data_IF_081029104951
#
_entry.id   IF_081029104951
#
_cell.length_a   1.000
_cell.length_b   1.000
_cell.length_c   1.000
_cell.angle_alpha   90.00
_cell.angle_beta   90.00
_cell.angle_gamma   90.00
#
_symmetry.space_group_name_H-M   'P 1'
#
loop_
_entity.id
_entity.type
_entity.pdbx_description
1 polymer ?
#
# COMPACT_ATOMS: atom_id res chain seq x y z
N UNK A 1 -5.82 -24.83 3.20
CA UNK A 1 -5.90 -23.60 1.78
C UNK A 1 -4.84 -23.50 0.83
N UNK A 2 -4.91 -22.48 0.17
CA UNK A 2 -4.27 -22.61 -1.11
C UNK A 2 -3.26 -21.67 -0.88
N UNK A 3 -3.96 -20.23 -0.05
CA UNK A 3 -3.25 -19.04 0.08
C UNK A 3 -3.35 -19.01 1.49
N UNK A 4 -2.40 -18.01 2.06
CA UNK A 4 -2.15 -17.54 3.44
C UNK A 4 -1.57 -16.36 3.59
N UNK A 5 -2.21 -15.09 3.85
CA UNK A 5 -1.52 -14.05 3.78
C UNK A 5 -1.50 -13.35 5.19
N UNK A 6 -0.56 -12.41 5.51
CA UNK A 6 -0.34 -11.79 6.32
C UNK A 6 -0.63 -10.82 6.49
N UNK A 7 -1.79 -9.71 6.96
CA UNK A 7 -1.77 -8.60 7.31
C UNK A 7 -3.05 -8.44 6.37
N UNK A 8 -4.02 -7.79 7.28
CA UNK A 8 -5.51 -7.03 6.89
C UNK A 8 -5.35 -5.34 6.27
N UNK A 9 -4.16 -5.20 5.70
CA UNK A 9 -4.25 -3.82 5.57
C UNK A 9 -4.57 -3.73 3.73
N UNK A 10 -4.53 -2.65 3.11
CA UNK A 10 -5.66 -2.58 1.61
C UNK A 10 -4.88 -3.82 0.49
N UNK A 11 -3.11 -3.93 0.66
CA UNK A 11 -2.98 -4.82 0.10
C UNK A 11 -3.45 -6.33 0.33
N UNK A 12 -3.06 -6.75 1.77
CA UNK A 12 -3.78 -8.11 2.11
C UNK A 12 -5.37 -8.11 1.83
N UNK A 13 -6.17 -7.24 2.29
CA UNK A 13 -7.53 -7.46 1.76
C UNK A 13 -7.94 -7.62 -0.16
N UNK A 14 -7.28 -6.77 -0.91
CA UNK A 14 -7.00 -6.81 -1.78
C UNK A 14 -6.72 -8.16 -2.36
N UNK A 15 -5.50 -8.45 -2.16
CA UNK A 15 -5.07 -9.97 -2.89
C UNK A 15 -5.91 -11.31 -2.04
N UNK A 16 -6.43 -11.10 -1.07
CA UNK A 16 -7.59 -12.54 -0.57
C UNK A 16 -8.87 -11.65 -1.46
N UNK A 17 -9.59 -11.17 -1.95
CA UNK A 17 -10.43 -10.65 -2.44
C UNK A 17 -10.35 -11.41 -3.95
N UNK A 18 -8.88 -10.68 -4.52
CA UNK A 18 -8.49 -11.24 -6.19
C UNK A 18 -8.41 -12.96 -5.99
N UNK A 19 -7.96 -13.83 -4.85
CA UNK A 19 -7.30 -15.02 -4.71
C UNK A 19 -8.85 -15.83 -4.52
N UNK A 20 -9.42 -15.36 -3.46
CA UNK A 20 -11.54 -15.60 -3.88
C UNK A 20 -11.92 -15.57 -5.22
N UNK A 21 -11.94 -14.54 -6.04
CA UNK A 21 -12.94 -14.14 -7.03
C UNK A 21 -12.25 -15.41 -7.71
N UNK A 22 -11.17 -15.90 -7.77
CA UNK A 22 -10.71 -17.24 -8.66
C UNK A 22 -10.78 -18.73 -8.07
N UNK A 23 -11.76 -18.90 -6.97
CA UNK A 23 -11.91 -19.81 -6.10
C UNK A 23 -11.28 -20.40 -5.34
N UNK A 24 -10.07 -19.77 -5.03
CA UNK A 24 -9.20 -20.16 -4.10
C UNK A 24 -9.61 -20.14 -2.52
N UNK A 25 -9.08 -20.93 -1.99
CA UNK A 25 -9.05 -21.35 -0.19
C UNK A 25 -7.75 -20.09 0.32
N UNK A 26 -8.74 -19.16 1.11
CA UNK A 26 -7.30 -18.10 1.32
C UNK A 26 -7.71 -17.79 3.02
N UNK A 27 -6.73 -17.72 3.58
CA UNK A 27 -7.11 -17.43 5.43
C UNK A 27 -6.27 -15.66 5.30
N UNK A 28 -6.38 -14.99 5.97
CA UNK A 28 -5.90 -13.96 6.28
C UNK A 28 -5.77 -13.70 7.95
N UNK A 29 -4.64 -13.17 7.92
CA UNK A 29 -4.03 -13.33 9.72
C UNK A 29 -3.73 -11.93 10.17
N UNK A 30 -4.27 -11.53 11.13
CA UNK A 30 -4.34 -9.83 11.09
C UNK A 30 -3.79 -9.95 12.90
N UNK A 31 -2.73 -8.71 13.16
CA UNK A 31 -2.29 -8.85 14.33
C UNK A 31 -3.59 -8.28 15.51
N UNK A 32 -4.11 -6.62 14.26
CA UNK A 32 -4.86 -6.36 15.30
C UNK A 32 -6.84 -6.80 15.20
N UNK A 33 -7.18 -5.82 16.19
CA UNK A 33 -8.80 -6.99 15.99
C UNK A 33 -9.50 -6.47 14.97
N UNK A 34 -9.38 -5.55 13.71
CA UNK A 34 -9.93 -5.14 13.18
C UNK A 34 -8.51 -4.41 11.67
N UNK A 35 -9.34 -4.96 10.48
CA UNK A 35 -8.65 -4.35 9.07
C UNK A 35 -8.44 -2.47 9.04
N UNK A 36 -7.07 -2.62 8.25
CA UNK A 36 -7.31 -1.28 8.09
C UNK A 36 -6.74 -0.29 9.53
N UNK A 37 -6.14 -0.57 10.33
CA UNK A 37 -5.69 0.20 11.71
C UNK A 37 -4.77 0.75 11.48
N UNK A 38 -3.55 0.09 10.64
CA UNK A 38 -2.46 0.49 10.66
C UNK A 38 -1.79 1.53 9.33
N UNK A 39 -0.89 1.56 8.41
CA UNK A 39 -0.14 2.19 7.81
C UNK A 39 -1.13 2.66 6.63
N UNK A 40 -2.12 1.58 6.28
CA UNK A 40 -3.41 2.17 5.13
C UNK A 40 -4.24 3.09 5.56
N UNK A 41 -4.60 3.20 7.31
CA UNK A 41 -5.39 3.97 7.97
C UNK A 41 -4.54 5.30 8.23
N UNK A 42 -3.29 5.00 8.57
CA UNK A 42 -2.58 6.19 9.46
C UNK A 42 -1.53 7.58 8.24
N UNK A 43 -1.23 6.71 7.32
CA UNK A 43 -0.77 6.94 5.87
C UNK A 43 -1.94 7.86 5.39
N UNK A 44 -1.78 9.13 4.70
CA UNK A 44 -1.85 10.14 3.91
C UNK A 44 -3.50 9.92 2.70
N UNK A 45 -3.77 8.26 2.74
CA UNK A 45 -3.90 7.46 2.02
C UNK A 45 -3.84 8.19 0.33
N UNK A 46 -3.22 8.39 -0.08
CA UNK A 46 -2.84 9.21 -1.49
C UNK A 46 -3.01 8.36 -2.62
N UNK A 47 -3.63 8.71 -3.54
CA UNK A 47 -3.48 7.75 -5.12
C UNK A 47 -2.30 8.25 -5.58
N UNK A 48 -1.19 7.87 -5.88
CA UNK A 48 0.38 8.68 -6.12
C UNK A 48 0.06 7.95 -7.54
N UNK A 49 0.27 9.30 -7.93
CA UNK A 49 0.89 9.40 -9.45
C UNK A 49 2.40 9.72 -9.83
N UNK A 50 3.00 9.49 -8.85
CA UNK A 50 4.23 8.94 -8.96
C UNK A 50 5.67 9.81 -8.31
N UNK A 51 4.82 11.10 -8.38
CA UNK A 51 5.98 12.88 -7.85
C UNK A 51 6.68 12.31 -6.37
N UNK A 52 6.43 11.51 -5.62
CA UNK A 52 7.32 10.91 -4.43
C UNK A 52 8.64 10.29 -4.49
N UNK A 53 8.87 10.13 -6.19
CA UNK A 53 10.12 9.31 -6.24
C UNK A 53 10.87 9.74 -7.91
N UNK A 54 11.42 11.10 -7.32
CA UNK A 54 12.23 11.89 -8.78
C UNK A 54 13.70 11.23 -9.26
N UNK A 55 13.76 10.49 -7.98
CA UNK A 55 15.13 9.42 -7.93
C UNK A 55 14.80 7.91 -9.19
N UNK A 56 13.80 7.70 -9.06
CA UNK A 56 12.92 6.26 -9.45
C UNK A 56 12.58 6.68 -10.68
N UNK A 57 12.41 7.12 -11.98
CA UNK A 57 11.66 7.18 -12.86
C UNK A 57 10.81 5.88 -13.09
N UNK A 58 11.49 4.81 -13.14
CA UNK A 58 10.70 3.18 -13.55
C UNK A 58 9.27 3.05 -12.50
N UNK A 59 9.64 4.11 -11.45
CA UNK A 59 8.72 3.79 -10.29
C UNK A 59 7.77 4.24 -10.03
N UNK A 60 7.96 5.72 -10.84
CA UNK A 60 7.18 7.05 -10.85
C UNK A 60 5.99 6.36 -12.12
N UNK A 61 6.89 6.04 -13.51
CA UNK A 61 6.15 4.77 -14.34
C UNK A 61 5.03 4.38 -13.97
N UNK A 62 5.60 3.31 -13.30
CA UNK A 62 4.63 2.22 -12.64
C UNK A 62 3.65 2.98 -11.94
N UNK A 63 3.66 3.72 -11.06
CA UNK A 63 2.83 4.20 -10.25
C UNK A 63 2.00 5.29 -10.90
N UNK A 64 2.22 5.74 -12.02
CA UNK A 64 1.33 6.57 -13.28
C UNK A 64 0.40 5.48 -14.26
N UNK A 65 1.01 4.34 -14.36
CA UNK A 65 0.01 3.27 -15.18
C UNK A 65 -0.80 2.85 -14.34
N UNK A 66 -0.71 2.84 -13.24
CA UNK A 66 -1.89 2.01 -12.59
C UNK A 66 -2.90 3.27 -11.64
N UNK A 67 -2.56 4.70 -11.56
CA UNK A 67 -3.60 5.61 -10.81
C UNK A 67 -4.86 5.40 -11.55
N UNK A 68 -4.65 5.84 -13.01
CA UNK A 68 -6.03 5.47 -13.48
C UNK A 68 -6.98 4.15 -13.63
N UNK A 69 -6.79 3.09 -13.43
CA UNK A 69 -7.18 1.72 -12.86
C UNK A 69 -7.56 1.98 -11.66
N UNK A 70 -6.67 2.32 -10.33
CA UNK A 70 -7.08 2.99 -9.39
C UNK A 70 -8.52 3.70 -9.39
N UNK A 71 -8.36 4.87 -9.87
CA UNK A 71 -9.63 5.51 -9.62
C UNK A 71 -10.82 5.20 -10.18
N UNK A 72 -10.50 4.42 -11.70
CA UNK A 72 -11.95 4.01 -12.08
C UNK A 72 -12.04 3.07 -11.09
N UNK A 73 -11.65 1.86 -10.95
CA UNK A 73 -12.33 0.63 -9.99
C UNK A 73 -12.63 1.48 -8.52
N UNK A 74 -12.15 2.10 -8.07
CA UNK A 74 -12.11 2.80 -6.45
C UNK A 74 -12.94 4.33 -6.48
N UNK A 75 -13.70 4.72 -7.65
CA UNK A 75 -13.86 6.05 -8.12
C UNK A 75 -15.00 6.97 -6.73
N UNK A 76 -15.81 5.65 -6.37
CA UNK A 76 -16.63 5.72 -4.87
C UNK A 76 -16.09 6.55 -3.63
N UNK A 77 -14.70 5.69 -3.59
CA UNK A 77 -14.42 6.33 -2.08
C UNK A 77 -13.15 7.66 -2.67
N UNK A 78 -12.99 7.96 -3.68
CA UNK A 78 -12.06 8.92 -3.93
C UNK A 78 -12.49 10.30 -3.68
N UNK A 79 -11.51 11.34 -2.96
CA UNK A 79 -11.60 12.82 -3.46
C UNK A 79 -10.31 13.37 -4.59
N UNK A 80 -11.03 14.51 -5.61
CA UNK A 80 -10.71 14.62 -6.18
C UNK A 80 -10.42 16.66 -6.44
N UNK A 81 -11.39 16.63 -5.47
CA UNK A 81 -11.39 18.24 -5.33
C UNK A 81 -10.95 19.02 -4.56
N UNK A 82 -9.54 18.85 -4.54
CA UNK A 82 -8.59 20.07 -3.84
C UNK A 82 -7.19 20.08 -4.51
N UNK A 83 -6.50 21.01 -4.17
CA UNK A 83 -5.20 21.09 -4.87
C UNK A 83 -3.92 20.82 -4.12
N UNK A 84 -3.45 19.37 -4.98
CA UNK A 84 -2.31 19.10 -4.11
C UNK A 84 -0.94 20.15 -4.61
N UNK A 85 -0.05 20.63 -3.99
CA UNK A 85 0.75 20.79 -4.05
C UNK A 85 2.11 20.26 -3.73
N UNK A 86 2.99 19.99 -4.59
CA UNK A 86 4.70 19.32 -4.08
C UNK A 86 5.80 20.40 -4.12
N UNK A 87 6.61 20.45 -2.95
CA UNK A 87 7.03 21.86 -2.81
C UNK A 87 8.53 20.99 -3.04
N UNK A 88 9.65 21.42 -3.49
CA UNK A 88 11.60 21.00 -3.72
C UNK A 88 11.97 22.17 -2.40
N UNK A 89 12.67 21.47 -1.73
CA UNK A 89 13.48 22.80 -0.50
C UNK A 89 14.39 23.00 -1.01
N UNK A 90 14.93 24.24 -0.76
CA UNK A 90 16.02 25.10 -0.96
C UNK A 90 17.07 24.57 -0.25
N UNK A 91 17.23 23.44 0.65
CA UNK A 91 18.06 23.28 1.41
C UNK A 91 18.08 21.59 1.72
N UNK A 92 19.27 21.05 1.70
CA UNK A 92 19.31 19.87 2.48
C UNK A 92 18.74 18.45 1.31
N UNK A 93 18.26 19.01 -0.20
CA UNK A 93 16.98 18.10 -1.06
C UNK A 93 18.37 17.69 -2.10
N UNK A 94 17.87 16.50 -2.48
CA UNK A 94 18.54 15.85 -3.60
C UNK A 94 17.52 16.10 -5.04
N UNK A 95 16.75 16.89 -4.55
CA UNK A 95 16.19 17.30 -5.89
C UNK A 95 15.78 18.43 -6.14
N UNK A 96 16.11 19.16 -6.65
CA UNK A 96 16.05 20.92 -6.83
C UNK A 96 14.63 21.15 -7.68
N UNK A 97 14.24 22.04 -8.18
CA UNK A 97 13.38 22.94 -8.83
C UNK A 97 13.18 22.50 -10.08
N UNK A 98 14.55 22.34 -10.87
CA UNK A 98 14.87 22.16 -12.33
C UNK A 98 14.79 20.63 -12.85
N UNK A 99 15.21 20.03 -11.76
CA UNK A 99 15.38 18.46 -11.63
C UNK A 99 13.45 17.56 -11.11
N UNK A 100 13.02 18.33 -10.58
CA UNK A 100 11.75 17.91 -10.22
C UNK A 100 10.87 18.16 -11.91
N UNK A 101 10.94 19.58 -12.26
CA UNK A 101 10.30 19.65 -13.38
C UNK A 101 10.56 18.81 -14.25
N UNK A 102 12.21 18.75 -14.57
CA UNK A 102 12.54 17.64 -16.20
C UNK A 102 12.24 16.14 -15.37
N UNK A 103 12.01 15.66 -13.68
CA UNK A 103 11.27 14.04 -14.12
C UNK A 103 10.29 14.03 -14.28
N UNK A 104 9.52 15.38 -13.65
CA UNK A 104 7.88 15.45 -14.28
C UNK A 104 7.48 15.10 -15.75
N UNK A 105 8.34 15.35 -16.57
CA UNK A 105 8.05 15.85 -18.18
C UNK A 105 8.78 14.57 -18.37
N UNK A 106 10.05 13.69 -18.05
CA UNK A 106 10.40 12.39 -18.37
C UNK A 106 9.08 11.54 -17.89
N UNK A 107 8.61 11.28 -16.69
CA UNK A 107 7.76 10.61 -16.37
C UNK A 107 6.02 10.85 -17.01
N UNK A 108 6.13 11.75 -17.63
CA UNK A 108 4.95 12.33 -18.38
C UNK A 108 3.53 12.63 -17.59
N UNK A 109 3.74 12.95 -16.39
CA UNK A 109 2.93 13.44 -15.16
C UNK A 109 2.87 15.16 -14.73
N UNK A 110 1.56 15.70 -15.01
CA UNK A 110 1.35 16.81 -14.62
C UNK A 110 2.20 17.55 -14.22
N UNK A 111 2.93 18.91 -14.24
CA UNK A 111 3.20 19.63 -13.02
C UNK A 111 3.07 20.98 -13.59
N UNK A 112 2.52 21.53 -12.67
CA UNK A 112 2.54 23.30 -13.20
C UNK A 112 3.07 24.10 -11.90
N UNK A 113 4.04 25.07 -12.49
CA UNK A 113 5.04 25.67 -11.65
C UNK A 113 3.76 26.85 -10.80
N UNK A 114 3.75 26.74 -9.75
CA UNK A 114 3.25 28.01 -8.82
C UNK A 114 4.32 29.31 -8.30
N UNK A 115 3.82 30.31 -7.74
CA UNK A 115 4.43 30.83 -7.05
C UNK A 115 4.84 30.41 -5.92
N UNK A 116 6.37 30.35 -5.09
CA UNK A 116 6.37 29.82 -3.59
C UNK A 116 5.96 30.65 -2.72
N UNK A 117 6.14 32.09 -2.86
CA UNK A 117 5.66 32.61 -1.71
C UNK A 117 4.26 33.02 -1.51
N UNK A 118 3.37 32.34 -2.29
CA UNK A 118 1.64 32.11 -1.68
C UNK A 118 1.73 30.62 -0.98
N UNK A 119 2.31 30.04 -1.29
CA UNK A 119 1.94 28.71 -0.37
C UNK A 119 3.36 28.77 0.70
N UNK A 120 4.65 29.16 0.62
CA UNK A 120 5.72 28.78 1.78
C UNK A 120 5.93 29.62 2.12
N UNK A 121 7.23 29.57 3.13
CA UNK A 121 7.69 31.05 3.46
C UNK A 121 8.74 30.79 3.01
N UNK A 122 9.14 32.39 2.53
CA UNK A 122 10.40 32.81 1.77
C UNK A 122 11.45 32.13 2.30
N UNK A 123 12.46 31.62 1.11
CA UNK A 123 13.74 30.28 1.40
C UNK A 123 13.32 29.73 1.50
N UNK A 124 12.66 28.97 1.84
CA UNK A 124 12.43 27.56 2.40
C UNK A 124 12.21 26.66 1.27
N UNK A 125 11.65 27.08 -0.08
CA UNK A 125 11.21 26.07 -1.13
C UNK A 125 12.02 26.88 -2.21
N UNK A 126 12.81 26.43 -3.28
CA UNK A 126 13.15 26.77 -4.50
C UNK A 126 12.20 26.68 -5.67
N UNK A 127 11.24 26.11 -5.36
CA UNK A 127 9.82 25.31 -6.18
C UNK A 127 8.84 25.57 -5.42
N UNK A 128 7.78 25.99 -6.22
CA UNK A 128 6.24 24.91 -5.78
C UNK A 128 5.43 24.86 -7.38
N UNK A 129 4.43 23.59 -6.76
CA UNK A 129 4.11 22.67 -8.35
C UNK A 129 2.73 22.32 -7.79
N UNK A 130 1.36 22.85 -9.04
CA UNK A 130 0.66 22.03 -8.63
C UNK A 130 0.80 20.71 -9.14
N UNK A 131 -0.08 19.90 -8.75
CA UNK A 131 0.33 17.76 -9.19
C UNK A 131 -1.08 17.55 -9.07
N UNK A 132 -1.16 16.22 -9.90
CA UNK A 132 -2.15 15.85 -9.82
C UNK A 132 -1.99 13.87 -9.03
N UNK A 133 -2.59 14.47 -7.91
CA UNK A 133 -2.60 13.39 -6.51
C UNK A 133 -3.95 13.60 -6.34
N UNK A 134 -4.53 12.49 -5.66
CA UNK A 134 -5.57 12.27 -5.25
C UNK A 134 -5.67 11.61 -3.82
N UNK A 135 -6.60 11.85 -2.71
CA UNK A 135 -6.98 10.83 -2.19
C UNK A 135 -8.51 9.68 -1.40
N UNK A 136 -8.14 8.44 -1.25
CA UNK A 136 -8.98 7.80 -0.93
C UNK A 136 -9.59 8.47 0.86
N UNK A 137 -10.92 8.05 0.86
CA UNK A 137 -11.47 7.42 2.00
C UNK A 137 -11.01 6.22 2.55
N UNK A 138 -10.14 5.99 3.64
CA UNK A 138 -9.97 4.59 3.55
C UNK A 138 -10.49 3.68 4.36
N UNK A 139 -11.88 4.39 5.10
CA UNK A 139 -13.44 3.63 5.98
C UNK A 139 -13.89 2.86 4.47
N UNK A 140 -14.43 3.93 3.33
CA UNK A 140 -15.55 3.60 2.99
C UNK A 140 -14.67 2.16 1.83
N UNK A 141 -13.44 2.36 1.84
CA UNK A 141 -12.42 1.69 0.69
C UNK A 141 -12.15 0.35 1.78
N UNK A 142 -12.14 0.12 3.00
CA UNK A 142 -12.23 -0.99 3.73
C UNK A 142 -13.63 -1.42 3.92
N UNK A 143 -14.61 -0.71 3.52
CA UNK A 143 -16.36 -1.59 3.83
C UNK A 143 -16.71 -2.12 3.47
N UNK A 144 -16.18 -1.48 1.81
CA UNK A 144 -16.65 -1.89 0.56
C UNK A 144 -15.66 -3.48 0.56
N UNK A 145 -13.90 -3.48 0.64
CA UNK A 145 -13.35 -4.75 0.57
C UNK A 145 -13.67 -5.99 1.60
N UNK A 146 -14.06 -5.37 2.76
CA UNK A 146 -15.52 -6.39 3.69
C UNK A 146 -16.51 -6.84 3.40
N UNK A 147 -17.03 -5.71 2.31
CA UNK A 147 -18.48 -6.57 1.88
C UNK A 147 -18.30 -7.14 0.88
N UNK A 148 -17.37 -7.08 0.01
CA UNK A 148 -17.26 -7.87 -1.06
C UNK A 148 -16.13 -9.53 -0.76
N UNK A 149 -15.31 -9.20 -0.12
CA UNK A 149 -14.76 -10.49 0.86
C UNK A 149 -16.33 -11.36 1.36
N UNK A 150 -16.93 -10.94 1.67
CA UNK A 150 -18.30 -11.71 2.70
C UNK A 150 -19.10 -12.51 1.50
N UNK A 151 -18.55 -12.45 0.16
CA UNK A 151 -19.35 -12.94 -0.82
C UNK A 151 -18.41 -14.18 -1.16
N UNK A 152 -17.29 -14.66 -0.99
CA UNK A 152 -16.65 -15.69 -1.33
C UNK A 152 -16.43 -16.49 -0.07
N UNK A 153 -17.30 -17.49 0.76
CA UNK A 153 -16.54 -18.62 2.00
C UNK A 153 -15.48 -18.93 1.55
N UNK A 154 -14.71 -19.25 0.85
CA UNK A 154 -13.46 -19.53 0.38
C UNK A 154 -12.67 -18.50 1.52
N UNK A 155 -12.63 -17.08 1.61
CA UNK A 155 -11.90 -16.46 2.50
C UNK A 155 -12.13 -16.14 3.55
N UNK A 156 -11.22 -16.77 4.76
CA UNK A 156 -11.51 -16.51 6.49
C UNK A 156 -10.63 -15.20 6.84
N UNK A 157 -10.96 -14.70 7.71
CA UNK A 157 -10.30 -13.37 8.15
C UNK A 157 -10.09 -13.98 9.74
N UNK A 158 -9.04 -13.83 10.14
CA UNK A 158 -8.89 -13.88 11.72
C UNK A 158 -7.99 -12.91 11.94
N UNK A 159 -8.11 -12.27 13.19
CA UNK A 159 -7.75 -11.24 14.08
C UNK A 159 -7.33 -11.41 14.93
N UNK A 160 -6.63 -10.84 15.75
CA UNK A 160 -5.78 -10.92 16.53
C UNK A 160 -4.35 -12.10 16.53
N UNK A 161 -4.45 -12.36 15.47
CA UNK A 161 -3.22 -13.12 15.30
C UNK A 161 -1.97 -12.60 15.30
N UNK A 162 -0.95 -12.90 16.33
CA UNK A 162 0.32 -12.34 16.33
C UNK A 162 1.17 -13.23 15.76
N UNK A 163 1.90 -13.13 14.55
CA UNK A 163 2.85 -14.16 14.19
C UNK A 163 3.99 -14.03 14.44
N UNK A 164 4.69 -15.05 15.05
CA UNK A 164 5.38 -15.67 16.13
C UNK A 164 6.72 -16.04 15.15
N UNK A 165 6.52 -16.94 14.26
CA UNK A 165 7.58 -17.64 13.44
C UNK A 165 7.01 -17.95 12.02
N UNK A 166 7.60 -17.84 10.72
CA UNK A 166 7.81 -18.67 9.69
C UNK A 166 8.56 -19.61 9.40
N UNK A 167 8.18 -20.92 8.76
CA UNK A 167 8.96 -21.66 8.71
C UNK A 167 9.10 -22.53 6.79
N UNK A 168 9.86 -22.54 5.90
CA UNK A 168 9.27 -23.09 4.93
C UNK A 168 10.00 -24.77 5.01
N UNK A 169 8.96 -25.41 5.13
CA UNK A 169 8.85 -26.79 5.02
C UNK A 169 9.19 -26.97 3.52
N UNK A 170 9.05 -28.85 3.12
CA UNK A 170 9.32 -29.05 1.90
C UNK A 170 8.38 -28.58 0.75
N UNK A 171 6.93 -28.49 0.86
CA UNK A 171 5.92 -28.50 0.29
C UNK A 171 5.37 -27.38 0.80
N UNK A 172 5.48 -26.77 1.67
CA UNK A 172 4.48 -25.48 2.52
C UNK A 172 5.30 -24.68 3.27
N UNK A 173 4.39 -23.87 3.52
CA UNK A 173 5.09 -22.59 4.84
C UNK A 173 4.28 -23.13 5.77
N UNK A 174 4.87 -23.10 6.76
CA UNK A 174 4.02 -23.38 7.95
C UNK A 174 4.45 -22.24 8.81
N UNK A 175 3.05 -21.59 9.55
CA UNK A 175 2.92 -20.18 10.34
C UNK A 175 2.80 -20.62 11.36
N UNK A 176 3.21 -19.68 12.73
CA UNK A 176 2.72 -20.13 14.02
C UNK A 176 2.43 -18.28 14.43
N UNK A 177 0.82 -18.67 14.89
CA UNK A 177 0.43 -17.42 15.56
C UNK A 177 0.66 -17.53 16.89
N UNK A 178 0.03 -16.50 17.91
CA UNK A 178 -0.51 -16.32 19.10
C UNK A 178 -1.68 -15.42 19.13
N UNK A 179 -2.40 -16.14 19.59
CA UNK A 179 -4.16 -15.53 19.66
C UNK A 179 -4.35 -15.84 20.77
N UNK A 180 -4.56 -14.99 22.27
CA UNK A 180 -5.06 -15.77 23.58
C UNK A 180 -4.06 -15.97 24.28
N UNK A 181 -2.93 -15.92 24.45
CA UNK A 181 -1.84 -16.67 24.71
C UNK A 181 -1.66 -18.13 23.83
N UNK A 182 -3.09 -18.42 23.43
CA UNK A 182 -2.27 -19.72 22.68
C UNK A 182 -1.82 -19.92 20.88
N UNK A 183 -0.98 -21.03 21.09
CA UNK A 183 -0.37 -20.95 19.36
C UNK A 183 -1.34 -21.80 18.74
N UNK A 184 -1.37 -20.84 17.66
CA UNK A 184 -1.99 -21.23 16.70
C UNK A 184 -1.45 -21.82 15.11
N UNK A 185 -0.84 -22.81 14.44
CA UNK A 185 -0.29 -23.34 13.15
C UNK A 185 -1.05 -23.34 12.08
N UNK A 186 -0.68 -22.44 11.27
CA UNK A 186 -1.64 -23.03 9.85
C UNK A 186 -0.28 -23.16 9.02
N UNK A 187 -0.62 -23.52 7.61
CA UNK A 187 0.03 -24.64 7.01
C UNK A 187 -0.61 -24.14 5.37
N UNK A 188 0.46 -23.95 4.63
CA UNK A 188 0.02 -23.08 3.54
C UNK A 188 0.93 -23.48 2.20
N UNK A 189 0.47 -23.96 1.14
CA UNK A 189 2.20 -23.90 -0.42
C UNK A 189 2.62 -22.16 -0.62
N UNK A 190 1.48 -21.30 -0.10
CA UNK A 190 2.18 -20.33 -0.83
C UNK A 190 1.75 -18.75 -0.03
N UNK A 191 2.91 -18.42 1.17
CA UNK A 191 2.40 -17.39 1.93
C UNK A 191 2.91 -15.98 1.72
N UNK A 192 1.81 -15.07 1.43
CA UNK A 192 2.27 -13.56 1.06
C UNK A 192 1.99 -12.54 2.27
N UNK A 193 3.48 -11.66 2.57
CA UNK A 193 3.46 -10.95 3.82
C UNK A 193 3.43 -9.88 3.65
N UNK A 194 2.25 -9.04 4.04
CA UNK A 194 1.82 -7.76 3.58
C UNK A 194 1.98 -6.93 5.01
N UNK A 195 2.69 -7.22 6.04
CA UNK A 195 2.93 -6.66 6.82
C UNK A 195 4.11 -5.28 6.78
N UNK A 196 4.03 -4.09 6.10
CA UNK A 196 4.91 -3.03 6.03
C UNK A 196 5.97 -2.85 7.17
N UNK A 197 6.84 -2.79 7.67
CA UNK A 197 8.21 -2.34 8.63
C UNK A 197 8.20 -3.50 9.31
N UNK A 198 7.42 -3.82 10.01
CA UNK A 198 7.60 -4.91 10.89
C UNK A 198 8.09 -6.55 10.46
N UNK A 199 9.32 -6.83 9.87
CA UNK A 199 9.67 -7.84 9.36
C UNK A 199 9.60 -8.88 10.81
N UNK A 200 8.61 -9.56 10.10
CA UNK A 200 8.32 -11.16 11.09
C UNK A 200 10.02 -11.60 11.36
N UNK A 201 10.82 -11.22 12.10
CA UNK A 201 12.38 -12.26 12.93
C UNK A 201 11.79 -13.52 12.91
N UNK A 202 11.74 -14.09 11.51
CA UNK A 202 12.12 -15.67 11.94
C UNK A 202 13.80 -15.73 10.66
N UNK A 203 14.11 -17.06 10.96
CA UNK A 203 15.40 -17.29 9.94
C UNK A 203 14.78 -16.43 8.42
N UNK A 204 15.58 -15.95 7.93
CA UNK A 204 15.27 -15.63 6.51
C UNK A 204 15.85 -16.81 5.47
N UNK A 205 15.18 -17.17 4.95
CA UNK A 205 14.87 -18.12 3.75
C UNK A 205 14.46 -17.10 2.87
N UNK A 206 15.15 -16.69 1.95
CA UNK A 206 14.75 -15.84 0.80
C UNK A 206 13.62 -15.61 0.26
N UNK A 207 13.23 -14.80 0.67
CA UNK A 207 11.78 -14.55 -0.41
C UNK A 207 11.85 -13.76 -1.40
N UNK A 208 12.03 -14.33 -2.71
CA UNK A 208 11.78 -13.60 -4.31
C UNK A 208 10.84 -13.28 -4.43
N UNK A 209 10.34 -11.99 -4.25
CA UNK A 209 9.48 -11.45 -5.02
C UNK A 209 9.48 -11.49 -6.64
N UNK A 210 8.86 -11.84 -7.62
CA UNK A 210 8.55 -12.27 -8.49
C UNK A 210 8.54 -10.42 -9.07
#
# INVERSE_FOLDING_TARGET
MDKLIIGAGLYGLYAALYCGKKGQQVEVLEIEQAPFTRATYINQARVHMGYHYPRSLSTAMKSAGYFKRFVEDYSFCIHTKFEQIYATSSHFSWTDATEFRKFCQDAGISCKPLPVEEYFQPGLCDGAFLTEEYTYDAHILRDYLMEEIAKYPGIKLHFGRKITEIEKQTDCYEVTALYEGKQEVYRAPFVLNEVGGQAVLGRQTSVTTP
#
